data_IF_133751973164
#
_entry.id   IF_133751973164
#
_cell.length_a   1.000
_cell.length_b   1.000
_cell.length_c   1.000
_cell.angle_alpha   90.00
_cell.angle_beta   90.00
_cell.angle_gamma   90.00
#
_symmetry.space_group_name_H-M   'P 1'
#
loop_
_entity.id
_entity.type
_entity.pdbx_description
1 polymer ?
#
# COMPACT_ATOMS: atom_id res chain seq x y z
N UNK A 1 18.92 -61.61 -0.13
CA UNK A 1 20.08 -60.68 0.24
C UNK A 1 19.79 -59.70 -0.94
N UNK A 2 19.04 -58.32 -0.39
CA UNK A 2 19.39 -57.26 -1.39
C UNK A 2 20.35 -56.42 -0.92
N UNK A 3 21.04 -56.46 -2.24
CA UNK A 3 22.11 -55.29 -2.34
C UNK A 3 22.03 -53.91 -2.54
N UNK A 4 21.97 -52.84 -0.54
CA UNK A 4 21.93 -51.82 -0.68
C UNK A 4 23.01 -51.13 -1.81
N UNK A 5 22.75 -50.51 -2.21
CA UNK A 5 23.73 -49.55 -3.26
C UNK A 5 23.59 -48.11 -2.66
N UNK A 6 24.54 -47.93 -1.69
CA UNK A 6 25.22 -46.72 -1.08
C UNK A 6 25.38 -45.68 -2.26
N UNK A 7 25.13 -44.62 -1.89
CA UNK A 7 25.41 -43.73 -2.67
C UNK A 7 26.17 -43.00 -2.35
N UNK A 8 27.51 -42.88 -3.42
CA UNK A 8 28.70 -42.32 -3.93
C UNK A 8 28.89 -41.01 -3.56
N UNK A 9 29.93 -41.04 -2.55
CA UNK A 9 30.41 -40.19 -1.77
C UNK A 9 30.73 -38.40 -2.93
N UNK A 10 31.45 -39.00 -4.21
CA UNK A 10 31.14 -38.22 -5.61
C UNK A 10 30.00 -37.74 -6.05
N UNK A 11 28.94 -38.55 -6.04
CA UNK A 11 27.25 -37.95 -6.54
C UNK A 11 27.22 -36.58 -5.63
N UNK A 12 27.55 -37.17 -3.98
CA UNK A 12 26.85 -36.08 -3.19
C UNK A 12 27.77 -34.61 -3.60
N UNK A 13 29.14 -34.89 -3.66
CA UNK A 13 29.64 -33.89 -3.98
C UNK A 13 29.25 -33.07 -4.78
N UNK A 14 29.32 -33.63 -6.28
CA UNK A 14 28.60 -32.59 -7.65
C UNK A 14 27.27 -32.62 -7.56
N UNK A 15 26.38 -32.84 -6.92
CA UNK A 15 24.71 -32.36 -6.56
C UNK A 15 25.02 -31.16 -5.50
N UNK A 16 25.69 -30.73 -4.87
CA UNK A 16 26.04 -29.64 -3.95
C UNK A 16 26.71 -28.12 -4.87
N UNK A 17 27.45 -29.08 -5.43
CA UNK A 17 28.64 -28.07 -6.04
C UNK A 17 27.44 -27.61 -7.38
N UNK A 18 26.90 -28.57 -8.09
CA UNK A 18 25.66 -28.16 -9.22
C UNK A 18 24.49 -27.00 -8.92
N UNK A 19 24.19 -27.05 -7.42
CA UNK A 19 23.58 -26.50 -6.65
C UNK A 19 23.56 -25.13 -6.22
N UNK A 20 25.16 -25.15 -5.85
CA UNK A 20 25.84 -24.06 -5.45
C UNK A 20 25.77 -23.17 -6.76
N UNK A 21 26.17 -23.21 -7.99
CA UNK A 21 26.27 -22.65 -9.26
C UNK A 21 24.71 -21.84 -9.30
N UNK A 22 23.71 -22.84 -9.54
CA UNK A 22 22.20 -22.81 -9.59
C UNK A 22 22.16 -21.34 -8.62
N UNK A 23 22.14 -21.39 -7.30
CA UNK A 23 21.70 -20.11 -6.30
C UNK A 23 22.82 -19.12 -6.43
N UNK A 24 23.79 -19.43 -7.02
CA UNK A 24 24.89 -18.05 -6.94
C UNK A 24 23.99 -17.39 -7.94
N UNK A 25 23.43 -17.81 -9.24
CA UNK A 25 22.87 -16.73 -10.55
C UNK A 25 21.59 -16.56 -9.58
N UNK A 26 20.64 -17.63 -9.24
CA UNK A 26 18.97 -17.30 -8.82
C UNK A 26 18.63 -16.41 -7.48
N UNK A 27 19.45 -16.26 -6.69
CA UNK A 27 19.59 -15.41 -5.25
C UNK A 27 19.66 -13.98 -5.94
N UNK A 28 20.65 -13.01 -6.95
CA UNK A 28 20.21 -11.99 -7.42
C UNK A 28 19.39 -11.43 -7.85
N UNK A 29 18.24 -12.76 -9.19
CA UNK A 29 17.60 -12.34 -9.88
C UNK A 29 16.19 -12.29 -8.87
N UNK A 30 16.50 -12.88 -8.02
CA UNK A 30 15.24 -13.45 -7.06
C UNK A 30 15.06 -11.92 -5.97
N UNK A 31 16.30 -11.55 -5.64
CA UNK A 31 15.97 -10.12 -5.03
C UNK A 31 15.21 -9.33 -5.90
N UNK A 32 16.24 -9.09 -6.81
CA UNK A 32 15.20 -8.12 -8.52
C UNK A 32 14.11 -7.83 -8.37
N UNK A 33 13.10 -9.23 -8.81
CA UNK A 33 12.69 -9.29 -8.59
C UNK A 33 11.02 -9.02 -7.84
N UNK A 34 11.90 -9.50 -6.14
CA UNK A 34 11.07 -9.32 -5.57
C UNK A 34 10.62 -7.70 -5.31
N UNK A 35 12.27 -6.65 -5.00
CA UNK A 35 12.09 -5.42 -5.38
C UNK A 35 11.07 -4.97 -6.78
N UNK A 36 11.12 -5.11 -7.62
CA UNK A 36 10.13 -4.87 -8.54
C UNK A 36 8.73 -4.83 -8.23
N UNK A 37 8.21 -6.27 -7.66
CA UNK A 37 6.78 -6.42 -7.28
C UNK A 37 6.91 -5.41 -5.94
N UNK A 38 7.25 -4.88 -5.75
CA UNK A 38 6.91 -4.25 -3.93
C UNK A 38 6.98 -2.83 -4.64
N UNK A 39 7.96 -2.29 -5.20
CA UNK A 39 7.41 -1.28 -6.52
C UNK A 39 6.46 -0.91 -7.35
N UNK A 40 5.43 -2.14 -7.99
CA UNK A 40 4.60 -2.51 -8.97
C UNK A 40 3.27 -2.19 -7.86
N UNK A 41 3.49 -2.65 -6.32
CA UNK A 41 2.51 -3.12 -5.42
C UNK A 41 2.22 -1.19 -4.80
N UNK A 42 3.24 -0.65 -4.72
CA UNK A 42 2.98 0.88 -4.23
C UNK A 42 2.60 1.52 -5.53
N UNK A 43 2.70 1.49 -6.85
CA UNK A 43 2.11 2.15 -8.08
C UNK A 43 0.92 2.05 -8.33
N UNK A 44 0.30 0.57 -7.92
CA UNK A 44 -1.24 0.36 -8.05
C UNK A 44 -1.52 0.95 -6.85
N UNK A 45 -1.10 1.14 -5.90
CA UNK A 45 -1.82 1.44 -4.33
C UNK A 45 -2.16 3.24 -4.58
N UNK A 46 -0.85 3.34 -5.05
CA UNK A 46 -1.21 5.11 -5.06
C UNK A 46 -1.76 5.72 -6.01
N UNK A 47 -2.05 4.80 -7.54
CA UNK A 47 -3.12 5.22 -8.37
C UNK A 47 -4.23 4.98 -7.69
N UNK A 48 -4.81 3.97 -6.79
CA UNK A 48 -5.75 3.46 -6.25
C UNK A 48 -6.07 4.73 -5.18
N UNK A 49 -4.93 5.00 -4.40
CA UNK A 49 -5.67 5.68 -3.45
C UNK A 49 -6.24 7.48 -3.99
N UNK A 50 -5.19 8.01 -5.39
CA UNK A 50 -5.75 8.90 -6.15
C UNK A 50 -6.99 8.84 -7.08
N UNK A 51 -7.37 7.65 -7.46
CA UNK A 51 -8.42 7.30 -7.67
C UNK A 51 -9.51 7.88 -7.06
N UNK A 52 -9.67 6.83 -5.51
CA UNK A 52 -10.16 6.62 -4.41
C UNK A 52 -10.49 7.97 -4.05
N UNK A 53 -9.55 8.93 -3.48
CA UNK A 53 -9.79 10.57 -2.97
C UNK A 53 -10.94 11.62 -3.78
N UNK A 54 -10.54 10.70 -5.35
CA UNK A 54 -11.30 11.65 -6.44
C UNK A 54 -12.78 11.08 -6.49
N UNK A 55 -13.21 9.51 -5.83
CA UNK A 55 -14.41 9.38 -6.47
C UNK A 55 -15.26 9.88 -5.14
N UNK A 56 -14.57 9.94 -3.63
CA UNK A 56 -14.90 10.76 -2.67
C UNK A 56 -15.16 11.97 -2.79
N UNK A 57 -14.49 12.78 -3.01
CA UNK A 57 -14.91 13.93 -3.91
C UNK A 57 -15.68 14.24 -4.96
N UNK A 58 -16.19 13.68 -5.92
CA UNK A 58 -17.67 13.84 -6.21
C UNK A 58 -18.12 12.95 -6.03
N UNK A 59 -18.44 12.66 -5.00
CA UNK A 59 -19.76 12.58 -4.34
C UNK A 59 -19.82 13.42 -2.96
N UNK A 60 -18.60 13.83 -2.28
CA UNK A 60 -19.21 14.93 -1.44
C UNK A 60 -19.49 16.73 -2.06
N UNK A 61 -19.04 16.70 -3.41
CA UNK A 61 -19.42 17.60 -4.25
C UNK A 61 -20.55 17.96 -4.93
N UNK A 62 -21.42 16.22 -5.09
CA UNK A 62 -22.99 16.11 -5.32
C UNK A 62 -23.90 16.25 -3.91
N UNK A 63 -22.95 16.34 -3.13
CA UNK A 63 -23.84 16.41 -1.44
C UNK A 63 -23.89 17.80 -1.37
N UNK A 64 -22.90 18.82 -2.20
CA UNK A 64 -22.77 20.28 -1.68
C UNK A 64 -21.54 20.36 -0.78
N UNK A 65 -20.82 19.28 0.21
CA UNK A 65 -20.42 19.25 1.26
C UNK A 65 -18.48 19.23 0.93
N UNK A 66 -18.31 19.82 -0.47
CA UNK A 66 -17.02 20.00 -0.77
C UNK A 66 -16.13 21.00 -0.87
N UNK A 67 -16.69 22.21 0.23
CA UNK A 67 -15.76 23.30 0.37
C UNK A 67 -15.81 23.21 2.18
N UNK A 68 -16.70 22.24 2.79
CA UNK A 68 -16.50 21.76 4.14
C UNK A 68 -15.04 21.47 4.85
N UNK A 69 -14.90 22.09 6.32
CA UNK A 69 -13.38 21.81 6.23
C UNK A 69 -13.62 20.42 6.64
N UNK A 70 -15.00 19.91 7.62
CA UNK A 70 -14.68 18.15 8.01
C UNK A 70 -16.37 18.20 7.54
N UNK A 71 -16.64 17.19 6.73
CA UNK A 71 -17.78 16.34 6.54
C UNK A 71 -17.54 14.61 6.63
N UNK A 72 -19.06 14.13 6.11
CA UNK A 72 -18.61 13.12 6.14
C UNK A 72 -19.81 12.31 5.07
N UNK A 73 -19.20 11.29 4.39
CA UNK A 73 -19.52 10.87 2.88
C UNK A 73 -19.78 9.67 3.13
N UNK A 74 -21.49 9.00 2.86
CA UNK A 74 -21.57 7.81 3.29
C UNK A 74 -21.48 7.39 2.05
N UNK A 75 -20.46 6.35 1.59
CA UNK A 75 -20.12 5.91 0.00
C UNK A 75 -21.12 4.50 -0.70
N UNK A 76 -21.24 3.81 0.59
CA UNK A 76 -22.06 2.52 0.60
C UNK A 76 -23.91 2.54 0.56
N UNK A 77 -24.21 3.70 1.30
CA UNK A 77 -25.53 3.68 1.71
C UNK A 77 -25.80 2.83 2.71
N UNK A 78 -24.98 2.92 3.67
CA UNK A 78 -24.78 2.17 5.05
C UNK A 78 -24.77 3.24 6.30
N UNK A 79 -24.87 4.28 5.77
CA UNK A 79 -25.36 5.10 7.05
C UNK A 79 -24.21 5.73 7.60
N UNK A 80 -24.56 6.59 8.94
CA UNK A 80 -23.12 6.99 9.57
C UNK A 80 -21.87 5.99 9.88
N UNK A 81 -22.06 4.77 10.10
CA UNK A 81 -20.90 3.92 10.74
C UNK A 81 -20.10 3.43 9.45
N UNK A 82 -20.31 3.64 8.36
CA UNK A 82 -19.83 3.12 7.17
C UNK A 82 -19.15 4.75 6.31
N UNK A 83 -19.59 5.78 6.85
CA UNK A 83 -19.01 7.04 6.19
C UNK A 83 -17.50 7.58 6.18
N UNK A 84 -16.93 7.96 4.98
CA UNK A 84 -15.87 8.30 4.94
C UNK A 84 -15.73 10.00 5.76
N UNK A 85 -15.30 10.08 6.54
CA UNK A 85 -14.84 11.61 6.94
C UNK A 85 -13.99 12.06 6.14
N UNK A 86 -14.21 13.36 5.79
CA UNK A 86 -13.82 14.23 4.72
C UNK A 86 -12.81 15.62 5.40
N UNK A 87 -11.94 16.03 4.47
CA UNK A 87 -11.85 17.50 4.59
C UNK A 87 -11.87 18.19 3.26
N UNK A 88 -12.69 18.91 2.85
CA UNK A 88 -12.80 19.62 1.63
C UNK A 88 -13.47 19.20 0.85
N UNK A 89 -14.19 18.04 0.79
CA UNK A 89 -14.46 16.86 0.07
C UNK A 89 -13.55 15.87 -0.42
N UNK A 90 -12.42 15.94 0.28
CA UNK A 90 -11.10 14.82 0.17
C UNK A 90 -11.28 13.71 0.89
N UNK A 91 -10.87 12.43 1.35
CA UNK A 91 -11.04 11.42 2.48
C UNK A 91 -9.80 12.13 3.65
N UNK A 92 -10.56 12.17 5.09
CA UNK A 92 -9.37 12.43 6.13
C UNK A 92 -8.09 11.74 5.79
N UNK A 93 -6.87 12.17 6.23
CA UNK A 93 -5.87 11.38 6.12
C UNK A 93 -5.33 10.58 7.40
N UNK A 94 -6.63 9.78 7.77
CA UNK A 94 -7.20 8.70 8.64
C UNK A 94 -6.70 7.36 8.35
N UNK A 95 -6.17 6.57 9.49
CA UNK A 95 -6.32 4.92 9.04
C UNK A 95 -8.19 4.38 8.72
N UNK A 96 -8.83 4.72 9.31
CA UNK A 96 -10.20 4.85 9.88
C UNK A 96 -10.59 4.70 8.14
N UNK A 97 -10.89 6.47 7.91
CA UNK A 97 -10.68 6.70 6.74
C UNK A 97 -10.28 6.46 5.26
N UNK A 98 -9.58 5.69 5.17
CA UNK A 98 -8.84 4.92 4.07
C UNK A 98 -9.35 3.31 4.00
N UNK A 99 -9.12 2.92 5.91
CA UNK A 99 -9.56 1.49 5.48
C UNK A 99 -11.30 1.28 5.05
N UNK A 100 -12.10 2.31 5.49
CA UNK A 100 -13.36 2.27 4.70
C UNK A 100 -13.19 2.33 2.93
N UNK A 101 -12.45 3.31 2.56
CA UNK A 101 -12.26 3.85 1.34
C UNK A 101 -11.63 2.46 0.91
N UNK A 102 -11.46 1.68 1.12
CA UNK A 102 -10.34 0.62 0.44
C UNK A 102 -11.58 -0.99 0.80
N UNK A 103 -12.20 -0.66 1.46
CA UNK A 103 -13.28 -2.04 1.97
C UNK A 103 -12.29 -2.76 2.84
N UNK A 104 -11.71 -2.63 3.92
CA UNK A 104 -10.70 -3.40 4.13
C UNK A 104 -9.03 -3.67 3.45
N UNK A 105 -7.92 -2.63 3.75
CA UNK A 105 -6.90 -2.68 2.88
C UNK A 105 -5.60 -4.14 3.62
N UNK A 106 -5.00 -4.76 3.39
CA UNK A 106 -4.44 -6.16 3.70
C UNK A 106 -3.90 -5.54 4.68
N UNK A 107 -3.39 -6.38 5.87
CA UNK A 107 -2.80 -6.42 6.85
C UNK A 107 -0.93 -6.20 6.82
N UNK A 108 -0.75 -6.34 5.16
CA UNK A 108 0.51 -6.08 4.94
C UNK A 108 0.96 -4.49 5.27
N UNK A 109 -0.23 -3.85 4.75
CA UNK A 109 -0.07 -2.22 5.36
C UNK A 109 -0.12 -1.77 6.58
N UNK A 110 1.05 -0.82 7.08
CA UNK A 110 1.18 -0.60 8.34
C UNK A 110 0.64 0.97 8.21
N UNK A 111 0.37 1.87 8.79
CA UNK A 111 -0.41 3.15 8.90
C UNK A 111 0.51 4.02 9.74
N UNK A 112 1.25 5.27 9.82
CA UNK A 112 1.90 5.57 10.37
C UNK A 112 1.87 7.25 10.47
N UNK A 113 1.75 8.15 11.19
CA UNK A 113 0.83 9.62 11.28
C UNK A 113 -0.59 9.34 11.28
N UNK A 114 -1.15 10.52 10.53
CA UNK A 114 -2.26 10.68 10.04
C UNK A 114 -2.91 11.58 10.85
N UNK A 115 -4.42 12.22 10.87
CA UNK A 115 -5.41 13.44 11.39
C UNK A 115 -6.04 13.38 11.04
N UNK A 116 -6.91 13.90 11.41
CA UNK A 116 -8.41 14.19 11.42
C UNK A 116 -8.41 16.03 10.39
N UNK A 117 -7.28 16.77 10.88
CA UNK A 117 -7.25 18.02 10.60
C UNK A 117 -6.86 18.10 8.58
N UNK A 118 -7.32 19.48 8.19
CA UNK A 118 -6.61 19.26 7.12
C UNK A 118 -5.59 19.61 7.20
N UNK A 119 -4.64 18.89 6.29
CA UNK A 119 -3.16 19.38 5.68
C UNK A 119 -2.29 17.96 6.53
N UNK A 120 -3.28 17.36 7.09
CA UNK A 120 -2.41 16.21 8.17
C UNK A 120 -2.14 14.98 7.00
N UNK A 121 -0.79 14.25 7.52
CA UNK A 121 -0.44 13.46 6.38
C UNK A 121 -0.20 12.06 6.72
N UNK A 122 -0.56 11.30 6.13
CA UNK A 122 -0.85 9.53 6.29
C UNK A 122 0.02 9.14 5.93
N UNK A 123 1.44 8.22 6.43
CA UNK A 123 1.85 7.14 5.59
C UNK A 123 1.42 5.86 5.51
N UNK A 124 1.31 4.95 4.52
CA UNK A 124 1.14 3.67 4.41
C UNK A 124 2.31 3.05 3.80
N UNK A 125 3.03 1.93 4.86
CA UNK A 125 4.35 1.55 4.38
C UNK A 125 3.63 -0.07 4.27
N UNK A 126 4.52 -0.74 3.32
CA UNK A 126 4.42 -2.12 3.13
C UNK A 126 5.29 -3.14 4.10
N UNK A 127 5.08 -3.95 4.15
CA UNK A 127 5.71 -5.12 4.47
C UNK A 127 6.12 -4.92 5.98
N UNK A 128 6.16 -3.61 6.57
CA UNK A 128 7.32 -3.03 7.74
C UNK A 128 8.43 -2.73 7.01
N UNK A 129 8.38 -1.61 6.13
CA UNK A 129 9.38 -1.04 5.39
C UNK A 129 9.17 0.07 5.16
N UNK A 130 10.54 1.33 6.16
CA UNK A 130 9.45 2.75 6.07
C UNK A 130 9.94 3.30 4.37
N UNK A 131 10.17 2.31 4.23
CA UNK A 131 11.02 3.33 2.68
C UNK A 131 10.23 3.04 1.83
N UNK A 132 9.45 2.03 1.65
CA UNK A 132 8.82 1.47 1.02
C UNK A 132 7.54 1.60 1.40
N UNK A 133 6.75 2.95 0.66
CA UNK A 133 5.80 3.45 1.17
C UNK A 133 5.27 4.96 0.30
N UNK A 134 3.97 4.87 0.56
CA UNK A 134 2.71 5.68 -0.19
C UNK A 134 2.62 6.66 1.44
N UNK A 135 2.75 8.35 1.03
CA UNK A 135 2.03 9.33 1.57
C UNK A 135 0.91 9.90 1.13
N UNK A 136 -0.47 10.57 1.78
CA UNK A 136 -1.46 10.89 1.74
C UNK A 136 -1.62 12.38 2.68
N UNK A 137 -1.58 13.26 1.85
CA UNK A 137 -1.84 14.42 2.53
C UNK A 137 -2.87 15.23 1.91
N UNK A 138 -3.95 15.14 3.29
CA UNK A 138 -5.69 15.66 3.32
C UNK A 138 -5.27 17.27 2.98
N UNK A 139 -6.18 17.76 1.93
CA UNK A 139 -6.27 18.95 2.17
C UNK A 139 -6.15 20.17 2.87
N UNK A 140 -5.75 21.53 3.00
CA UNK A 140 -6.16 22.12 4.08
C UNK A 140 -6.61 23.68 4.03
N UNK A 141 -7.28 23.48 2.70
CA UNK A 141 -8.10 24.25 2.57
C UNK A 141 -9.42 23.93 1.41
N UNK A 142 -10.07 24.86 1.16
CA UNK A 142 -11.28 24.69 0.21
C UNK A 142 -10.54 24.89 -1.51
N UNK A 143 -10.97 24.10 -1.91
CA UNK A 143 -9.97 24.29 -3.50
C UNK A 143 -9.07 23.36 -3.87
N UNK A 144 -8.66 22.80 -2.34
CA UNK A 144 -7.08 22.28 -2.60
C UNK A 144 -7.23 20.91 -2.87
N UNK A 145 -6.27 20.65 -3.31
CA UNK A 145 -6.08 19.17 -4.17
C UNK A 145 -5.04 17.97 -2.64
N UNK A 146 -5.73 17.15 -2.47
CA UNK A 146 -4.77 16.30 -1.77
C UNK A 146 -3.45 16.08 -2.60
N UNK A 147 -2.31 15.79 -1.89
CA UNK A 147 -0.38 15.26 -2.00
C UNK A 147 -0.52 13.95 -1.91
N UNK A 148 -0.88 13.08 -3.07
CA UNK A 148 -0.12 11.88 -2.85
C UNK A 148 1.00 11.73 -3.18
N UNK A 149 1.87 11.03 -2.17
CA UNK A 149 3.32 10.54 -2.82
C UNK A 149 4.25 9.15 -2.46
N UNK A 150 4.83 9.02 -3.43
CA UNK A 150 5.75 8.06 -3.10
C UNK A 150 6.76 7.65 -2.39
N UNK A 151 7.20 6.60 -1.94
CA UNK A 151 8.78 6.60 -1.57
C UNK A 151 9.24 5.16 -1.99
N UNK A 152 9.74 4.66 -2.85
CA UNK A 152 10.73 3.74 -3.29
C UNK A 152 12.04 3.27 -2.86
N UNK A 153 11.85 4.11 -1.93
CA UNK A 153 14.11 4.18 -2.14
C UNK A 153 14.72 2.90 -0.95
N UNK A 154 14.96 1.45 -1.58
CA UNK A 154 15.12 0.61 -1.23
C UNK A 154 13.79 -0.08 -0.73
N UNK A 155 12.91 0.06 -1.12
CA UNK A 155 12.14 -1.26 -1.50
C UNK A 155 13.15 -2.16 -2.53
#
# INVERSE_FOLDING_TARGET
MRRQSGFTLIELVIVIVVLGILAAIAIPRFISLQREARIAVIDSLFNSVRSGANLIYAKSAAEGESDLASAAVDIDGTGPLGSVSTNFGYPQATSASMNLLFDSLSPRYAFSGGGAAGGASLTMNIDGIPTCAITYQSPAAAGATPVVGRLITGC
#
